data_IF_995799178082
#
_entry.id   IF_995799178082
#
_cell.length_a   1.000
_cell.length_b   1.000
_cell.length_c   1.000
_cell.angle_alpha   90.00
_cell.angle_beta   90.00
_cell.angle_gamma   90.00
#
_symmetry.space_group_name_H-M   'P 1'
#
loop_
_entity.id
_entity.type
_entity.pdbx_description
1 polymer ?
#
# COMPACT_ATOMS: atom_id res chain seq x y z
N UNK A 1 6.23 24.68 -10.79
CA UNK A 1 6.18 23.13 -10.56
C UNK A 1 6.74 22.64 -11.88
N UNK A 2 8.26 22.02 -12.14
CA UNK A 2 8.44 21.27 -12.88
C UNK A 2 7.59 20.29 -13.67
N UNK A 3 7.80 19.79 -14.86
CA UNK A 3 6.72 19.16 -15.24
C UNK A 3 7.87 17.71 -15.08
N UNK A 4 6.49 16.67 -14.52
CA UNK A 4 6.76 14.85 -14.29
C UNK A 4 7.70 14.86 -15.14
N UNK A 5 9.12 13.96 -15.13
CA UNK A 5 9.51 12.82 -15.55
C UNK A 5 9.01 11.81 -16.54
N UNK A 6 9.34 12.26 -17.71
CA UNK A 6 8.52 11.61 -19.11
C UNK A 6 8.60 10.00 -18.16
N UNK A 7 9.14 8.89 -17.79
CA UNK A 7 9.08 7.90 -17.22
C UNK A 7 8.33 7.61 -16.44
N UNK A 8 8.24 8.74 -15.74
CA UNK A 8 7.02 8.68 -14.41
C UNK A 8 5.32 9.33 -14.79
N UNK A 9 5.35 9.75 -16.38
CA UNK A 9 4.40 10.28 -16.19
C UNK A 9 3.44 8.65 -17.18
N UNK A 10 4.23 7.98 -18.03
CA UNK A 10 4.45 6.64 -18.72
C UNK A 10 3.72 5.92 -17.79
N UNK A 11 4.60 5.67 -16.60
CA UNK A 11 4.52 4.45 -15.66
C UNK A 11 2.96 4.85 -14.79
N UNK A 12 2.73 5.94 -14.29
CA UNK A 12 1.35 6.20 -13.90
C UNK A 12 0.46 6.74 -14.64
N UNK A 13 0.35 6.78 -16.22
CA UNK A 13 -0.48 6.33 -17.06
C UNK A 13 -0.93 5.23 -17.05
N UNK A 14 -0.09 4.14 -17.21
CA UNK A 14 -0.24 2.51 -17.09
C UNK A 14 -1.17 2.02 -15.60
N UNK A 15 -0.37 3.12 -14.63
CA UNK A 15 -0.91 2.50 -13.29
C UNK A 15 -2.45 2.89 -13.52
N UNK A 16 -2.92 4.68 -14.15
CA UNK A 16 -3.87 4.44 -14.04
C UNK A 16 -5.03 3.95 -15.06
N UNK A 17 -4.81 3.52 -16.03
CA UNK A 17 -5.48 2.26 -17.26
C UNK A 17 -5.73 0.94 -16.46
N UNK A 18 -4.84 0.35 -15.61
CA UNK A 18 -5.15 -0.70 -14.90
C UNK A 18 -5.52 -0.50 -13.49
N UNK A 19 -6.03 0.19 -12.88
CA UNK A 19 -5.82 0.85 -11.77
C UNK A 19 -7.31 -0.04 -11.38
N UNK A 20 -8.27 -0.70 -11.72
CA UNK A 20 -9.35 -1.42 -11.60
C UNK A 20 -8.98 -2.93 -11.35
N UNK A 21 -7.72 -3.40 -11.43
CA UNK A 21 -6.95 -4.63 -11.43
C UNK A 21 -7.08 -4.84 -9.94
N UNK A 22 -6.00 -3.93 -9.50
CA UNK A 22 -5.34 -3.93 -7.85
C UNK A 22 -6.74 -3.28 -7.59
N UNK A 23 -7.83 -2.65 -7.77
CA UNK A 23 -9.07 -2.43 -6.87
C UNK A 23 -9.91 -3.30 -6.39
N UNK A 24 -10.06 -4.33 -7.60
CA UNK A 24 -10.73 -5.93 -6.98
C UNK A 24 -10.31 -6.62 -6.57
N UNK A 25 -9.17 -6.06 -6.34
CA UNK A 25 -7.89 -7.41 -4.96
C UNK A 25 -8.12 -6.43 -3.74
N UNK A 26 -8.14 -5.38 -3.78
CA UNK A 26 -7.81 -4.42 -2.65
C UNK A 26 -10.04 -5.12 -1.85
N UNK A 27 -10.73 -4.70 -2.24
CA UNK A 27 -12.08 -4.53 -2.46
C UNK A 27 -12.38 -6.49 -1.69
N UNK A 28 -11.89 -7.06 -2.34
CA UNK A 28 -11.70 -8.49 -1.84
C UNK A 28 -10.99 -8.73 -0.21
N UNK A 29 -9.66 -8.32 -0.06
CA UNK A 29 -9.37 -8.40 1.14
C UNK A 29 -9.83 -7.25 1.90
N UNK A 30 -10.45 -5.90 1.60
CA UNK A 30 -11.30 -5.72 2.73
C UNK A 30 -12.53 -5.97 2.76
N UNK A 31 -13.20 -6.47 1.87
CA UNK A 31 -14.19 -6.85 2.17
C UNK A 31 -14.31 -8.43 3.37
N UNK A 32 -13.29 -9.05 3.32
CA UNK A 32 -13.06 -9.98 4.08
C UNK A 32 -12.44 -9.51 5.45
N UNK A 33 -12.07 -8.42 5.62
CA UNK A 33 -11.37 -8.00 7.15
C UNK A 33 -12.75 -7.15 7.29
N UNK A 34 -13.68 -7.08 7.00
CA UNK A 34 -14.66 -6.20 7.48
C UNK A 34 -15.72 -7.38 7.62
N UNK A 35 -15.61 -8.42 7.36
CA UNK A 35 -16.92 -9.63 7.43
C UNK A 35 -17.17 -9.88 9.15
N UNK A 36 -16.81 -9.31 10.16
CA UNK A 36 -17.13 -9.64 11.32
C UNK A 36 -17.97 -8.56 11.98
N UNK A 37 -19.03 -9.06 12.85
CA UNK A 37 -20.04 -8.46 12.95
C UNK A 37 -20.21 -7.20 13.76
N UNK A 38 -19.23 -6.72 14.25
CA UNK A 38 -19.45 -5.83 15.06
C UNK A 38 -18.17 -4.54 14.11
N UNK A 39 -18.79 -3.23 14.08
CA UNK A 39 -17.35 -2.45 14.15
C UNK A 39 -15.69 -2.53 14.71
N UNK A 40 -16.35 -2.50 15.94
CA UNK A 40 -14.70 -3.10 16.69
C UNK A 40 -14.39 -4.23 16.13
N UNK A 41 -14.56 -5.32 15.97
CA UNK A 41 -14.26 -6.46 15.50
C UNK A 41 -13.97 -6.25 14.35
N UNK A 42 -14.25 -5.38 13.49
CA UNK A 42 -13.63 -5.67 11.76
C UNK A 42 -12.39 -4.29 11.78
N UNK A 43 -12.61 -3.46 12.94
CA UNK A 43 -11.28 -2.49 12.92
C UNK A 43 -10.29 -3.33 13.49
N UNK A 44 -10.12 -4.26 14.24
CA UNK A 44 -9.53 -4.94 14.88
C UNK A 44 -8.56 -6.35 14.50
N UNK A 45 -9.52 -6.47 13.41
CA UNK A 45 -9.25 -7.39 12.10
C UNK A 45 -8.62 -6.64 11.33
N UNK A 46 -8.77 -6.19 10.64
CA UNK A 46 -8.00 -4.56 9.50
C UNK A 46 -6.50 -4.73 10.42
N UNK A 47 -6.42 -4.42 11.42
CA UNK A 47 -5.62 -3.92 12.23
C UNK A 47 -4.23 -5.53 12.42
N UNK A 48 -4.67 -5.91 12.75
CA UNK A 48 -4.56 -7.62 12.42
C UNK A 48 -3.71 -8.00 11.55
N UNK A 49 -4.74 -8.10 10.31
CA UNK A 49 -4.58 -8.43 8.93
C UNK A 49 -3.42 -7.75 8.50
N UNK A 50 -2.98 -5.63 8.62
CA UNK A 50 -2.47 -5.18 8.02
C UNK A 50 -1.12 -5.78 8.94
N UNK A 51 -0.71 -5.54 10.29
CA UNK A 51 0.51 -6.35 11.24
C UNK A 51 1.11 -7.35 10.82
N UNK A 52 0.11 -8.53 10.52
CA UNK A 52 0.94 -10.29 9.76
C UNK A 52 1.11 -9.63 8.37
N UNK A 53 1.38 -8.70 7.87
CA UNK A 53 2.04 -8.72 6.18
C UNK A 53 3.60 -8.34 7.26
N UNK A 54 4.03 -8.22 8.37
CA UNK A 54 5.41 -7.89 8.75
C UNK A 54 6.06 -9.04 8.20
N UNK A 55 7.05 -8.98 7.89
CA UNK A 55 8.05 -10.55 7.73
C UNK A 55 8.60 -11.48 9.31
N UNK A 56 8.69 -10.31 9.29
CA UNK A 56 9.08 -11.04 11.03
C UNK A 56 8.89 -10.64 12.15
N UNK A 57 6.86 -10.69 12.26
CA UNK A 57 6.36 -9.09 13.74
C UNK A 57 7.20 -9.65 15.22
N UNK A 58 7.13 -8.43 15.94
CA UNK A 58 7.58 -8.85 17.19
C UNK A 58 6.10 -8.66 18.03
N UNK A 59 5.81 -9.92 18.42
CA UNK A 59 4.15 -10.29 19.46
C UNK A 59 4.46 -9.13 20.33
N UNK A 60 5.18 -9.51 21.29
CA UNK A 60 5.26 -8.28 22.47
C UNK A 60 4.79 -6.63 22.43
N UNK A 61 5.56 -6.35 21.38
CA UNK A 61 4.72 -4.56 21.11
C UNK A 61 3.87 -4.90 20.70
N UNK A 62 2.97 -5.54 19.69
CA UNK A 62 1.66 -5.99 18.82
C UNK A 62 0.67 -6.01 20.00
N UNK A 63 1.08 -6.87 20.68
CA UNK A 63 0.26 -7.05 22.22
C UNK A 63 -0.57 -5.69 23.11
N UNK A 64 1.28 -5.48 23.29
CA UNK A 64 0.70 -3.93 24.03
C UNK A 64 -0.01 -2.95 23.05
N UNK A 65 -0.10 -2.86 21.89
CA UNK A 65 -0.81 -2.00 21.14
C UNK A 65 -2.30 -2.66 21.25
N UNK A 66 -2.58 -3.43 21.17
CA UNK A 66 -3.96 -4.13 21.04
C UNK A 66 -4.55 -3.88 22.05
N UNK A 67 -3.91 -4.14 23.23
CA UNK A 67 -4.31 -3.80 24.63
C UNK A 67 -4.66 -2.49 24.73
N UNK A 68 -4.03 -1.21 24.29
CA UNK A 68 -4.07 -0.04 24.43
C UNK A 68 -5.12 0.83 23.66
N UNK A 69 -5.54 -0.14 22.44
CA UNK A 69 -6.36 0.22 21.67
C UNK A 69 -7.93 -0.28 22.42
N UNK A 70 -7.83 -1.59 23.07
CA UNK A 70 -9.23 -1.84 23.73
C UNK A 70 -9.31 -1.19 24.80
N UNK A 71 -8.37 -0.87 25.57
CA UNK A 71 -8.76 -0.26 27.01
C UNK A 71 -8.81 1.20 26.57
N UNK A 72 -8.90 1.82 26.11
CA UNK A 72 -9.24 3.02 25.66
C UNK A 72 -10.38 3.35 24.58
N UNK A 73 -11.06 2.28 24.09
CA UNK A 73 -12.26 1.85 23.32
C UNK A 73 -11.82 3.22 21.70
N UNK A 74 -10.40 3.05 21.44
CA UNK A 74 -10.08 3.41 20.49
C UNK A 74 -10.10 3.00 18.93
N UNK A 75 -10.83 1.74 19.04
CA UNK A 75 -11.31 0.94 17.61
C UNK A 75 -12.86 1.41 17.37
N UNK A 76 -13.91 1.47 18.30
CA UNK A 76 -15.24 2.06 18.13
C UNK A 76 -15.44 3.51 17.07
N UNK A 77 -14.77 4.03 16.57
CA UNK A 77 -14.77 5.06 15.83
C UNK A 77 -13.23 5.88 15.02
N UNK A 78 -13.15 6.20 14.17
CA UNK A 78 -12.55 6.76 13.70
C UNK A 78 -11.82 8.01 14.56
N UNK A 79 -12.66 8.87 14.76
CA UNK A 79 -12.25 9.91 15.86
C UNK A 79 -11.24 9.83 17.38
N UNK A 80 -11.77 8.56 17.83
CA UNK A 80 -11.08 7.83 19.04
C UNK A 80 -10.02 7.55 18.37
N UNK A 81 -9.67 6.23 17.42
CA UNK A 81 -8.67 6.15 16.94
C UNK A 81 -7.76 7.59 16.74
N UNK A 82 -7.73 8.10 15.97
CA UNK A 82 -6.95 9.17 15.29
C UNK A 82 -6.50 10.02 16.89
N UNK A 83 -7.41 9.90 17.59
CA UNK A 83 -7.08 11.09 19.30
C UNK A 83 -5.83 10.21 20.11
N UNK A 84 -6.53 8.61 20.16
CA UNK A 84 -5.31 8.06 20.31
C UNK A 84 -3.83 8.17 19.90
N UNK A 85 -4.03 7.90 18.42
CA UNK A 85 -2.71 7.65 17.26
C UNK A 85 -1.55 8.74 17.27
N UNK A 86 -2.67 10.11 17.35
CA UNK A 86 -1.96 11.30 16.88
C UNK A 86 -1.58 11.92 18.42
N UNK A 87 -1.67 11.75 19.36
CA UNK A 87 -1.37 12.28 20.46
C UNK A 87 -1.81 13.54 20.70
N UNK A 88 -2.89 13.71 20.63
CA UNK A 88 -3.90 14.91 20.01
C UNK A 88 -3.91 16.13 19.24
N UNK A 89 -3.22 14.95 18.07
CA UNK A 89 -2.93 15.83 16.70
C UNK A 89 -1.49 16.39 16.48
N UNK A 90 -0.69 16.21 17.44
CA UNK A 90 0.43 16.78 17.20
C UNK A 90 1.21 16.43 16.13
N UNK A 91 0.96 15.45 15.77
CA UNK A 91 1.75 14.29 14.46
C UNK A 91 0.54 14.03 13.58
N UNK A 92 0.85 13.76 12.15
CA UNK A 92 0.20 13.59 10.74
C UNK A 92 -0.06 11.49 11.65
N UNK A 93 -1.35 11.33 10.94
CA UNK A 93 -2.19 9.97 11.50
C UNK A 93 -0.83 8.82 11.09
N UNK A 94 -0.08 8.81 9.52
CA UNK A 94 0.31 7.65 9.59
C UNK A 94 2.13 7.78 10.24
N UNK A 95 2.21 8.99 10.68
CA UNK A 95 3.63 9.15 11.66
C UNK A 95 3.50 8.71 13.24
N UNK A 96 2.08 9.17 13.63
CA UNK A 96 1.77 8.54 14.92
C UNK A 96 1.74 6.96 15.14
N UNK A 97 0.91 6.75 14.10
CA UNK A 97 0.55 5.15 14.06
C UNK A 97 2.47 4.26 13.91
N UNK A 98 2.94 4.91 13.33
CA UNK A 98 4.43 4.61 12.99
C UNK A 98 5.46 4.69 14.61
N UNK A 99 4.45 5.27 15.00
CA UNK A 99 5.28 5.26 16.96
C UNK A 99 4.71 4.58 17.67
N UNK A 100 3.72 3.84 17.59
CA UNK A 100 2.85 2.96 18.44
C UNK A 100 3.94 1.60 18.49
N UNK A 101 3.64 1.09 19.31
CA UNK A 101 4.29 -0.38 19.46
C UNK A 101 4.03 -1.72 18.40
N UNK A 102 5.18 -2.24 17.91
CA UNK A 102 4.65 -3.17 16.62
C UNK A 102 4.45 -2.65 15.36
N UNK A 103 4.18 -1.13 15.25
CA UNK A 103 3.85 -0.78 13.70
C UNK A 103 5.53 0.23 13.47
N UNK A 104 5.66 0.08 11.79
CA UNK A 104 6.24 0.86 11.49
C UNK A 104 5.79 1.42 9.96
N UNK A 105 6.80 2.20 9.43
CA UNK A 105 6.45 3.20 8.67
C UNK A 105 5.43 2.80 7.43
N UNK A 106 6.13 1.63 7.05
CA UNK A 106 5.53 0.71 6.19
C UNK A 106 3.71 0.42 6.74
N UNK A 107 4.32 -0.60 7.79
CA UNK A 107 3.01 -1.06 7.96
C UNK A 107 1.54 0.04 8.49
N UNK A 108 2.04 1.45 8.63
CA UNK A 108 1.43 2.21 9.54
C UNK A 108 0.84 3.08 8.07
N UNK A 109 1.35 3.09 6.88
CA UNK A 109 1.22 3.66 5.47
C UNK A 109 -0.01 2.51 4.72
N UNK A 110 -0.02 1.31 5.49
CA UNK A 110 -0.70 0.47 4.49
C UNK A 110 -2.05 0.48 5.28
N UNK A 111 -2.20 0.12 6.64
CA UNK A 111 -3.00 1.07 7.38
C UNK A 111 -3.61 2.03 6.66
N UNK A 112 -3.23 2.97 6.82
CA UNK A 112 -3.88 4.25 6.46
C UNK A 112 -4.57 4.41 4.81
N UNK A 113 -3.92 4.09 4.24
CA UNK A 113 -4.29 3.79 2.75
C UNK A 113 -5.32 2.39 2.75
N UNK A 114 -5.82 1.38 3.72
CA UNK A 114 -6.70 1.07 3.56
C UNK A 114 -7.82 1.55 4.25
N UNK A 115 -7.67 2.43 5.27
CA UNK A 115 -8.48 3.48 5.39
C UNK A 115 -8.98 4.53 3.98
N UNK A 116 -8.49 4.98 3.68
CA UNK A 116 -8.78 5.89 2.28
C UNK A 116 -9.63 5.16 1.12
N UNK A 117 -8.84 3.63 1.21
CA UNK A 117 -9.99 2.67 0.23
C UNK A 117 -11.48 2.33 0.68
N UNK A 118 -11.37 2.40 1.98
CA UNK A 118 -12.53 1.90 3.00
C UNK A 118 -13.68 3.54 2.73
N UNK A 119 -13.06 4.39 3.14
CA UNK A 119 -13.52 5.99 3.18
C UNK A 119 -13.96 5.87 1.58
N UNK A 120 -13.44 5.93 0.39
CA UNK A 120 -13.43 5.64 -0.64
C UNK A 120 -14.62 5.03 -1.70
N UNK A 121 -14.92 3.99 -0.84
CA UNK A 121 -15.72 2.83 -1.76
C UNK A 121 -17.09 3.16 -0.63
N UNK A 122 -18.11 3.57 -0.77
CA UNK A 122 -19.32 3.19 -0.42
C UNK A 122 -19.77 1.82 0.14
N UNK A 123 -19.96 0.40 -0.46
CA UNK A 123 -20.50 -0.34 -0.11
C UNK A 123 -19.04 -0.92 1.44
N UNK A 124 -18.03 -0.46 1.39
CA UNK A 124 -17.14 -0.59 2.75
C UNK A 124 -17.32 0.04 3.70
N UNK A 125 -17.78 1.67 3.43
CA UNK A 125 -17.60 2.58 4.23
C UNK A 125 -19.03 2.51 4.86
N UNK A 126 -19.96 1.74 4.89
CA UNK A 126 -21.35 1.29 4.70
C UNK A 126 -20.85 0.08 6.19
N UNK A 127 -20.07 -0.53 5.97
CA UNK A 127 -19.42 -1.38 7.57
C UNK A 127 -18.71 -0.94 8.12
N UNK A 128 -18.13 0.30 8.44
CA UNK A 128 -16.88 0.27 8.57
C UNK A 128 -16.95 1.34 9.72
N UNK A 129 -15.93 2.76 10.31
CA UNK A 129 -16.33 3.64 10.89
C UNK A 129 -16.72 4.64 9.92
N UNK A 130 -17.76 5.13 9.76
CA UNK A 130 -18.34 6.41 9.05
C UNK A 130 -17.77 7.59 8.90
N UNK A 131 -17.45 8.02 10.00
CA UNK A 131 -16.19 9.29 10.12
C UNK A 131 -14.78 9.23 9.86
N UNK A 132 -14.24 7.78 8.96
CA UNK A 132 -13.31 8.05 8.64
C UNK A 132 -12.83 9.64 7.67
N UNK A 133 -12.45 9.92 8.00
CA UNK A 133 -11.56 11.31 7.32
C UNK A 133 -9.88 11.32 7.06
N UNK A 134 -9.45 10.09 6.31
CA UNK A 134 -8.15 10.07 5.91
C UNK A 134 -7.41 10.76 4.29
N UNK A 135 -8.61 11.19 3.57
CA UNK A 135 -8.46 11.79 2.37
C UNK A 135 -8.25 13.38 2.34
N UNK A 136 -8.52 13.48 3.49
CA UNK A 136 -8.48 15.06 3.79
C UNK A 136 -7.12 15.46 4.48
N UNK A 137 -6.30 16.38 4.07
CA UNK A 137 -5.22 17.01 4.82
C UNK A 137 -3.70 16.31 4.34
N UNK A 138 -3.68 15.21 3.21
CA UNK A 138 -2.80 14.81 2.34
C UNK A 138 -1.62 13.88 3.72
N UNK A 139 -2.59 13.01 4.62
CA UNK A 139 -2.58 11.92 5.48
C UNK A 139 -2.06 10.80 4.96
N UNK A 140 -1.65 10.58 3.50
CA UNK A 140 -1.22 9.15 3.32
C UNK A 140 0.07 9.10 2.36
N UNK A 141 0.80 8.19 2.72
CA UNK A 141 2.27 7.59 2.27
C UNK A 141 1.93 6.41 1.70
N UNK A 142 3.23 6.04 0.47
CA UNK A 142 3.10 5.15 -0.04
C UNK A 142 3.76 3.93 0.18
N UNK A 143 3.26 2.95 0.86
CA UNK A 143 4.03 1.94 1.45
C UNK A 143 5.38 1.15 1.05
N UNK A 144 6.35 1.66 0.55
CA UNK A 144 7.61 1.42 0.15
C UNK A 144 8.26 0.29 0.69
N UNK A 145 8.20 -1.07 0.28
CA UNK A 145 8.94 -2.14 0.69
C UNK A 145 9.74 -2.63 -0.54
N UNK A 146 10.52 -3.80 -0.22
CA UNK A 146 11.55 -4.23 -1.36
C UNK A 146 11.06 -4.49 -2.35
N UNK A 147 9.60 -4.72 -2.78
CA UNK A 147 9.03 -4.89 -4.25
C UNK A 147 9.22 -3.68 -4.87
N UNK A 148 8.98 -2.37 -4.35
CA UNK A 148 9.09 -0.47 -4.52
C UNK A 148 10.35 -0.55 -5.00
N UNK A 149 10.84 -0.90 -3.85
CA UNK A 149 12.51 -0.11 -4.35
C UNK A 149 13.09 -0.85 -5.19
N UNK A 150 12.87 -2.38 -5.82
CA UNK A 150 13.59 -2.83 -7.12
C UNK A 150 12.96 -2.49 -7.92
N UNK A 151 11.58 -1.97 -8.01
CA UNK A 151 11.05 -1.32 -9.02
C UNK A 151 11.92 0.10 -9.55
N UNK A 152 12.42 0.59 -8.35
CA UNK A 152 13.17 1.70 -8.38
C UNK A 152 14.04 1.84 -8.87
N UNK A 153 14.92 0.51 -8.29
CA UNK A 153 16.73 0.34 -8.66
C UNK A 153 16.60 -0.11 -10.14
N UNK A 154 15.32 -0.32 -10.79
CA UNK A 154 15.40 -0.73 -12.20
C UNK A 154 14.91 0.63 -12.91
N UNK A 155 14.38 1.51 -12.63
CA UNK A 155 14.04 3.31 -12.81
C UNK A 155 15.08 3.59 -12.49
N UNK A 156 15.93 3.79 -12.06
CA UNK A 156 16.89 4.78 -11.47
C UNK A 156 17.81 5.02 -12.75
N UNK A 157 18.28 4.46 -13.64
CA UNK A 157 18.64 5.05 -14.90
C UNK A 157 18.16 5.90 -15.83
N UNK A 158 16.97 5.46 -16.09
CA UNK A 158 16.16 6.31 -16.83
C UNK A 158 15.88 7.60 -16.12
N UNK A 159 15.34 7.72 -14.74
CA UNK A 159 15.17 8.73 -13.98
C UNK A 159 16.94 9.75 -13.38
N UNK A 160 17.69 9.65 -13.82
CA UNK A 160 18.57 9.96 -13.76
C UNK A 160 18.89 10.10 -12.26
N UNK A 161 18.80 9.21 -11.57
CA UNK A 161 18.46 9.46 -9.94
C UNK A 161 19.40 9.79 -9.19
N UNK A 162 19.95 10.50 -8.58
CA UNK A 162 20.99 10.95 -7.88
C UNK A 162 20.94 10.10 -6.65
N UNK A 163 20.05 9.88 -5.79
CA UNK A 163 20.07 9.78 -4.21
C UNK A 163 20.25 8.02 -4.34
N UNK A 164 20.90 7.40 -3.17
CA UNK A 164 20.34 5.89 -2.53
C UNK A 164 19.00 5.77 -2.69
N UNK A 165 18.80 4.43 -3.30
CA UNK A 165 17.25 3.82 -2.85
C UNK A 165 16.80 3.36 -1.99
N UNK A 166 15.91 3.95 -1.32
CA UNK A 166 15.56 4.00 0.20
C UNK A 166 13.80 4.08 0.15
N UNK A 167 13.59 3.49 0.94
CA UNK A 167 11.76 3.89 1.69
C UNK A 167 11.56 5.33 1.57
N UNK A 168 12.68 6.29 2.25
CA UNK A 168 12.79 7.62 2.87
C UNK A 168 12.91 8.41 1.89
N UNK A 169 13.75 8.12 0.53
CA UNK A 169 14.23 8.72 -0.82
C UNK A 169 13.24 8.47 -1.26
N UNK A 170 12.31 7.81 -1.74
CA UNK A 170 11.33 7.27 -2.62
C UNK A 170 10.01 7.97 -2.49
N UNK A 171 10.02 7.82 -1.15
CA UNK A 171 8.72 8.40 -0.34
C UNK A 171 9.01 10.17 -0.68
N UNK A 172 10.01 10.69 -0.32
CA UNK A 172 10.32 11.98 -0.61
C UNK A 172 9.86 12.40 -1.85
N UNK A 173 10.65 11.40 -3.11
CA UNK A 173 10.39 11.63 -4.14
C UNK A 173 8.80 11.92 -4.84
N UNK A 174 7.95 11.33 -4.55
CA UNK A 174 6.79 10.73 -4.57
C UNK A 174 5.98 12.22 -4.11
N UNK A 175 5.82 12.86 -2.88
CA UNK A 175 5.02 13.68 -2.40
C UNK A 175 5.93 15.24 -2.47
N UNK A 176 7.08 14.99 -2.14
CA UNK A 176 7.73 16.62 -2.27
C UNK A 176 8.20 16.60 -3.80
N UNK A 177 9.06 16.14 -4.51
CA UNK A 177 9.63 16.60 -5.51
C UNK A 177 8.82 15.96 -6.70
N UNK A 178 8.05 15.43 -6.46
CA UNK A 178 6.59 15.03 -7.94
C UNK A 178 4.97 15.64 -7.30
N UNK A 179 5.05 15.82 -6.00
CA UNK A 179 4.20 16.71 -5.76
C UNK A 179 2.51 15.35 -5.72
N UNK A 180 2.70 14.78 -5.84
CA UNK A 180 1.90 13.75 -5.70
C UNK A 180 1.13 13.51 -4.66
N UNK A 181 -0.74 13.50 -4.55
CA UNK A 181 -1.38 13.84 -3.60
C UNK A 181 -2.36 12.62 -3.15
N UNK A 182 -2.90 12.28 -1.93
CA UNK A 182 -3.52 11.28 -1.45
C UNK A 182 -4.49 10.21 -2.47
N UNK A 183 -5.46 11.07 -3.51
CA UNK A 183 -5.89 10.22 -4.62
C UNK A 183 -5.15 9.60 -5.46
N UNK A 184 -3.91 10.51 -5.86
CA UNK A 184 -2.69 9.78 -6.73
C UNK A 184 -2.14 8.65 -6.21
N UNK A 185 -1.94 8.93 -4.68
CA UNK A 185 -0.98 7.75 -4.20
C UNK A 185 -1.44 6.63 -3.71
N UNK A 186 -3.02 6.09 -4.01
CA UNK A 186 -3.58 5.17 -3.86
C UNK A 186 -3.32 4.57 -5.39
N UNK A 187 -3.49 5.33 -6.37
CA UNK A 187 -3.11 4.50 -8.04
C UNK A 187 -1.62 4.09 -7.97
N UNK A 188 -0.73 5.25 -6.87
CA UNK A 188 0.83 4.66 -6.82
C UNK A 188 1.05 3.39 -6.30
N UNK A 189 -0.13 3.42 -5.35
CA UNK A 189 -0.15 1.80 -4.53
C UNK A 189 -0.01 0.52 -5.24
N UNK A 190 -0.72 0.54 -6.26
CA UNK A 190 -0.68 -0.15 -7.72
C UNK A 190 0.73 -1.04 -7.73
N UNK A 191 1.62 -0.02 -7.85
CA UNK A 191 2.78 -0.44 -8.07
C UNK A 191 3.30 -1.77 -7.11
N UNK A 192 3.16 -2.00 -5.96
CA UNK A 192 3.15 -2.99 -5.43
C UNK A 192 2.69 -4.43 -6.08
N UNK A 193 1.53 -4.31 -6.54
CA UNK A 193 0.60 -5.01 -7.43
C UNK A 193 1.72 -6.00 -8.66
N UNK A 194 1.96 -4.70 -9.38
CA UNK A 194 3.01 -5.01 -10.89
C UNK A 194 4.09 -5.49 -10.34
N UNK A 195 4.69 -4.93 -9.56
CA UNK A 195 6.24 -5.57 -9.12
C UNK A 195 6.06 -6.41 -8.29
N UNK A 196 4.97 -6.76 -7.59
CA UNK A 196 5.20 -8.46 -7.05
C UNK A 196 5.30 -9.55 -8.27
N UNK A 197 4.26 -9.12 -8.94
CA UNK A 197 3.97 -10.45 -10.02
C UNK A 197 5.05 -10.38 -11.05
N UNK A 198 5.61 -9.54 -11.17
CA UNK A 198 7.13 -8.84 -12.25
C UNK A 198 8.41 -9.52 -11.71
N UNK A 199 8.16 -9.60 -10.50
CA UNK A 199 9.52 -10.37 -9.84
C UNK A 199 9.84 -11.76 -9.30
N UNK A 200 10.76 -12.37 -9.47
CA UNK A 200 11.18 -13.53 -8.81
C UNK A 200 12.27 -13.78 -7.91
N UNK A 201 12.40 -14.28 -6.59
CA UNK A 201 13.26 -14.24 -5.90
C UNK A 201 14.17 -15.43 -5.86
N UNK A 202 15.21 -15.29 -6.14
CA UNK A 202 16.48 -16.17 -6.85
C UNK A 202 17.37 -16.65 -5.07
N UNK A 203 17.30 -17.52 -5.03
CA UNK A 203 18.61 -17.90 -4.09
C UNK A 203 19.97 -17.26 -4.24
N UNK A 204 20.63 -16.40 -3.47
CA UNK A 204 21.52 -15.47 -3.24
C UNK A 204 21.96 -14.49 -4.76
N UNK A 205 20.19 -14.42 -5.25
CA UNK A 205 20.87 -13.14 -6.23
C UNK A 205 19.68 -12.07 -5.61
N UNK A 206 20.08 -10.78 -6.13
CA UNK A 206 19.09 -9.53 -6.39
C UNK A 206 17.74 -10.11 -7.25
N UNK A 207 16.91 -9.56 -7.34
CA UNK A 207 15.48 -10.69 -7.92
C UNK A 207 15.99 -10.30 -8.76
N UNK A 208 14.75 -11.04 -9.44
CA UNK A 208 14.90 -11.00 -11.19
C UNK A 208 14.01 -10.43 -11.97
N UNK A 209 13.70 -9.72 -12.52
CA UNK A 209 12.31 -9.33 -13.56
C UNK A 209 11.77 -9.97 -14.48
N UNK A 210 10.71 -10.39 -14.56
CA UNK A 210 10.06 -11.32 -15.33
C UNK A 210 8.38 -11.75 -14.66
N UNK A 211 7.59 -11.98 -15.84
CA UNK A 211 6.40 -12.28 -14.95
C UNK A 211 6.65 -13.69 -14.64
N UNK A 212 5.75 -13.61 -13.00
CA UNK A 212 5.83 -14.55 -12.03
C UNK A 212 4.34 -15.26 -11.90
N UNK A 213 3.63 -16.49 -12.47
CA UNK A 213 2.67 -16.98 -12.55
C UNK A 213 2.58 -17.13 -11.39
N UNK A 214 3.52 -17.71 -10.51
CA UNK A 214 3.10 -18.15 -9.13
C UNK A 214 3.17 -17.48 -7.98
N UNK A 215 3.53 -16.15 -7.97
CA UNK A 215 3.10 -15.25 -7.22
C UNK A 215 2.05 -14.37 -7.73
N UNK A 216 1.76 -14.43 -9.36
CA UNK A 216 0.09 -14.08 -9.45
C UNK A 216 -0.89 -14.99 -8.08
N UNK A 217 -0.64 -16.07 -8.77
CA UNK A 217 -1.58 -17.42 -7.97
C UNK A 217 -1.59 -17.02 -6.83
N UNK A 218 -0.31 -16.61 -5.70
CA UNK A 218 -0.69 -16.45 -4.72
C UNK A 218 -1.29 -15.22 -4.20
N UNK A 219 -1.67 -14.36 -4.79
CA UNK A 219 -2.28 -13.06 -4.66
C UNK A 219 -3.74 -13.52 -4.58
N UNK A 220 -4.22 -12.84 -2.95
CA UNK A 220 -5.53 -13.65 -3.21
C UNK A 220 -6.86 -12.35 -3.60
N UNK A 221 -7.88 -12.96 -4.19
CA UNK A 221 -9.06 -12.38 -4.91
C UNK A 221 -8.42 -11.64 -6.43
N UNK A 222 -7.45 -11.83 -6.96
CA UNK A 222 -6.74 -12.40 -8.52
C UNK A 222 -7.79 -13.04 -9.23
N UNK A 223 -8.30 -12.25 -10.42
CA UNK A 223 -8.71 -13.03 -10.82
C UNK A 223 -7.96 -14.64 -12.06
N UNK A 224 -8.89 -15.75 -11.78
CA UNK A 224 -7.59 -17.13 -12.06
C UNK A 224 -8.11 -17.42 -13.42
N UNK A 225 -9.28 -17.44 -14.23
CA UNK A 225 -9.45 -17.78 -15.53
C UNK A 225 -8.74 -17.39 -16.38
N UNK A 226 -8.08 -18.19 -17.41
CA UNK A 226 -7.30 -18.16 -18.49
C UNK A 226 -6.95 -16.81 -18.99
N UNK A 227 -8.44 -15.89 -19.53
CA UNK A 227 -8.29 -14.99 -20.48
C UNK A 227 -7.59 -13.98 -19.33
N UNK A 228 -8.11 -13.20 -18.26
CA UNK A 228 -7.58 -12.58 -17.29
C UNK A 228 -5.89 -13.08 -17.11
N UNK A 229 -5.86 -14.59 -16.92
CA UNK A 229 -4.04 -14.43 -16.78
C UNK A 229 -3.16 -14.25 -17.93
N UNK A 230 -3.81 -14.40 -18.54
CA UNK A 230 -2.99 -13.75 -20.26
C UNK A 230 -3.39 -12.19 -20.31
N UNK A 231 -4.24 -11.56 -20.06
CA UNK A 231 -4.51 -10.47 -20.24
C UNK A 231 -3.36 -9.72 -19.14
N UNK A 232 -3.20 -10.33 -17.97
CA UNK A 232 -2.48 -9.48 -16.95
C UNK A 232 -0.75 -9.74 -17.09
N UNK A 233 -0.30 -10.94 -17.77
CA UNK A 233 1.04 -11.84 -18.30
C UNK A 233 1.16 -10.69 -19.53
N UNK A 234 0.27 -10.39 -20.05
CA UNK A 234 0.37 -9.02 -21.38
C UNK A 234 0.82 -7.70 -20.82
N UNK A 235 0.03 -7.03 -19.89
CA UNK A 235 0.28 -6.18 -18.98
C UNK A 235 1.31 -6.19 -17.73
N UNK A 236 1.58 -7.18 -17.62
CA UNK A 236 3.26 -7.23 -17.13
C UNK A 236 4.57 -7.06 -17.93
N UNK A 237 4.29 -7.40 -19.29
CA UNK A 237 5.68 -7.34 -20.29
C UNK A 237 5.35 -5.62 -20.73
N UNK A 238 4.28 -4.90 -20.68
CA UNK A 238 4.61 -3.85 -20.76
C UNK A 238 4.92 -2.90 -19.57
N UNK A 239 4.81 -3.60 -18.28
CA UNK A 239 4.88 -2.93 -17.32
C UNK A 239 6.60 -2.60 -17.03
N UNK A 240 6.99 -3.93 -17.48
CA UNK A 240 8.46 -4.05 -17.23
C UNK A 240 9.03 -3.53 -18.84
N UNK A 241 8.47 -3.35 -19.53
CA UNK A 241 9.36 -2.51 -20.36
C UNK A 241 9.40 -0.84 -20.18
N UNK A 242 8.47 -0.07 -19.10
CA UNK A 242 8.00 0.93 -18.76
C UNK A 242 8.89 1.17 -17.47
N UNK A 243 9.51 0.36 -16.37
CA UNK A 243 10.40 0.51 -15.95
C UNK A 243 11.64 0.26 -16.10
N UNK A 244 12.26 -0.09 -17.56
CA UNK A 244 13.63 -0.24 -17.91
C UNK A 244 13.91 -1.57 -17.79
N UNK A 245 13.53 -2.75 -17.31
CA UNK A 245 13.21 -3.82 -16.77
C UNK A 245 13.45 -5.04 -18.01
N UNK A 246 12.70 -5.07 -19.27
CA UNK A 246 12.64 -5.82 -20.40
C UNK A 246 13.51 -5.01 -21.00
N UNK A 247 14.19 -5.57 -22.77
CA UNK A 247 14.68 -5.91 -23.56
C UNK A 247 13.60 -4.89 -24.69
#
# INVERSE_FOLDING_TARGET
>A
MTARPKPIRELYAFLVEHHHVNAAIQQGFLGESLSPATVDDRALLLMHRVLQTQSRPRLDPICQFFREIRDRGASENFAAFRQHITVGGSVGLVDGLALQPGWGTKTAALFVRNLAYIESTSNLRAKFWRDTRVLEGDQLRLPVDAVILTIFEALAPHLNWGKAISASNVGRFFHRDLGYRDRELLVWDDLWFWGFVTQKTVAGKTREHGWNESKYWAVPHAPRDHQSIEHIKQCSKRFLKLIGAAK
#
